data_IF_220328535211
#
_entry.id   IF_220328535211
#
_cell.length_a   1.000
_cell.length_b   1.000
_cell.length_c   1.000
_cell.angle_alpha   90.00
_cell.angle_beta   90.00
_cell.angle_gamma   90.00
#
_symmetry.space_group_name_H-M   'P 1'
#
loop_
_entity.id
_entity.type
_entity.pdbx_description
1 polymer ?
#
# COMPACT_ATOMS: atom_id res chain seq x y z
N UNK A 1 -9.02 19.00 -4.82
CA UNK A 1 -7.48 18.27 -4.45
C UNK A 1 -6.63 17.29 -4.93
N UNK A 2 -5.05 17.31 -5.08
CA UNK A 2 -4.76 16.24 -5.74
C UNK A 2 -4.34 15.23 -4.14
N UNK A 3 -4.87 14.16 -4.79
CA UNK A 3 -4.75 12.98 -3.52
C UNK A 3 -2.75 13.24 -3.23
N UNK A 4 -2.44 13.20 -2.26
CA UNK A 4 -1.38 12.78 -1.84
C UNK A 4 -0.99 11.81 -2.44
N UNK A 5 0.26 11.05 -3.06
CA UNK A 5 0.56 9.75 -3.92
C UNK A 5 1.91 9.89 -3.13
N UNK A 6 2.41 8.19 -2.44
CA UNK A 6 3.97 8.05 -1.94
C UNK A 6 3.75 7.19 -3.17
N UNK A 7 5.20 7.27 -3.47
CA UNK A 7 6.58 6.54 -4.48
C UNK A 7 7.20 5.31 -3.24
N UNK A 8 6.65 4.02 -3.14
CA UNK A 8 7.69 3.54 -2.86
C UNK A 8 8.29 2.50 -4.21
N UNK A 9 9.26 2.51 -3.52
CA UNK A 9 10.82 1.79 -4.52
C UNK A 9 10.99 0.71 -3.56
N UNK A 10 10.42 -0.57 -4.26
CA UNK A 10 10.27 -1.84 -4.28
C UNK A 10 11.31 -2.57 -5.26
N UNK A 11 12.55 -3.47 -5.23
CA UNK A 11 13.58 -3.83 -5.29
C UNK A 11 13.11 -5.55 -5.81
N UNK A 12 12.26 -6.05 -4.48
CA UNK A 12 12.35 -7.74 -3.83
C UNK A 12 11.16 -8.04 -3.97
N UNK A 13 10.71 -9.30 -4.01
CA UNK A 13 9.29 -9.59 -3.80
C UNK A 13 9.33 -9.90 -2.49
N UNK A 14 9.85 -9.78 -1.61
CA UNK A 14 9.81 -9.65 -0.17
C UNK A 14 9.61 -8.45 0.47
N UNK A 15 10.46 -7.51 -0.21
CA UNK A 15 9.97 -6.09 0.07
C UNK A 15 8.57 -5.29 -0.11
N UNK A 16 8.35 -6.45 -1.43
CA UNK A 16 6.62 -6.27 -2.39
C UNK A 16 5.82 -6.96 -1.54
N UNK A 17 5.95 -8.00 -0.72
CA UNK A 17 5.04 -8.75 0.51
C UNK A 17 4.87 -8.20 1.56
N UNK A 18 6.13 -7.52 2.29
CA UNK A 18 6.17 -6.55 3.36
C UNK A 18 5.52 -5.88 3.21
N UNK A 19 5.73 -5.02 2.57
CA UNK A 19 4.96 -3.19 2.18
C UNK A 19 3.07 -3.58 2.09
N UNK A 20 2.74 -4.73 1.52
CA UNK A 20 1.68 -5.20 1.35
C UNK A 20 0.97 -5.37 2.47
N UNK A 21 1.79 -6.52 3.31
CA UNK A 21 0.91 -6.70 4.61
C UNK A 21 0.61 -5.51 5.36
N UNK A 22 1.92 -4.70 5.55
CA UNK A 22 1.81 -3.35 6.07
C UNK A 22 0.92 -2.48 6.25
N UNK A 23 0.33 -2.71 4.82
CA UNK A 23 -0.60 -1.36 4.45
C UNK A 23 -2.00 -2.34 4.80
N UNK A 24 -2.20 -3.34 4.87
CA UNK A 24 -3.17 -4.32 5.40
C UNK A 24 -3.47 -4.20 6.75
N UNK A 25 -2.57 -4.26 7.68
CA UNK A 25 -2.52 -4.10 9.28
C UNK A 25 -3.11 -2.54 9.45
N UNK A 26 -2.37 -1.53 8.09
CA UNK A 26 -2.37 -0.05 8.99
C UNK A 26 -4.41 0.07 8.28
N UNK A 27 -4.66 -0.65 7.09
CA UNK A 27 -5.97 -0.13 6.55
C UNK A 27 -6.67 -0.92 8.13
N UNK A 28 -7.07 -2.06 8.48
CA UNK A 28 -7.30 -2.68 9.08
C UNK A 28 -7.41 -1.58 10.92
N UNK A 29 -6.67 -1.26 11.15
CA UNK A 29 -6.10 -0.21 12.34
C UNK A 29 -6.96 0.92 12.22
N UNK A 30 -7.06 1.41 10.85
CA UNK A 30 -7.93 2.77 11.09
C UNK A 30 -9.45 2.54 10.74
N UNK A 31 -10.09 1.58 10.04
CA UNK A 31 -11.19 0.44 10.06
C UNK A 31 -11.50 0.29 11.49
N UNK A 32 -10.93 -0.24 11.78
CA UNK A 32 -11.84 -1.04 13.54
C UNK A 32 -11.32 0.26 14.85
N UNK A 33 -10.34 0.74 14.77
CA UNK A 33 -10.44 1.89 15.61
C UNK A 33 -10.61 3.45 15.21
N UNK A 34 -12.04 3.74 14.69
CA UNK A 34 -12.43 5.22 14.64
C UNK A 34 -12.04 6.23 15.89
N UNK A 35 -11.32 7.36 15.56
CA UNK A 35 -11.42 8.40 16.51
C UNK A 35 -12.74 9.55 16.09
N UNK A 36 -13.15 9.72 17.14
CA UNK A 36 -14.28 10.83 16.76
C UNK A 36 -13.34 11.97 16.51
N UNK A 37 -13.95 13.20 15.08
CA UNK A 37 -13.71 14.29 15.30
C UNK A 37 -12.11 14.07 14.48
N UNK A 38 -11.93 13.03 13.92
CA UNK A 38 -10.91 12.63 13.28
C UNK A 38 -11.32 11.77 11.59
N UNK A 39 -12.43 11.82 11.19
CA UNK A 39 -12.82 10.77 10.27
C UNK A 39 -12.19 10.78 9.16
N UNK A 40 -12.06 12.46 8.94
CA UNK A 40 -11.66 12.75 7.16
C UNK A 40 -9.91 12.74 7.19
N UNK A 41 -9.19 12.24 8.33
CA UNK A 41 -8.18 12.32 8.34
C UNK A 41 -7.63 10.07 8.38
N UNK A 42 -8.52 10.07 9.16
CA UNK A 42 -8.14 8.37 9.52
C UNK A 42 -8.58 7.87 7.64
N UNK A 43 -9.70 8.69 6.98
CA UNK A 43 -9.84 8.05 5.59
C UNK A 43 -9.03 8.42 4.86
N UNK A 44 -8.58 9.70 4.60
CA UNK A 44 -7.22 10.11 4.03
C UNK A 44 -5.74 8.78 4.43
N UNK A 45 -5.37 8.64 5.72
CA UNK A 45 -4.57 7.33 5.80
C UNK A 45 -4.48 5.94 5.00
N UNK A 46 -5.94 6.18 5.18
CA UNK A 46 -6.59 4.85 4.53
C UNK A 46 -6.77 4.19 2.94
N UNK A 47 -6.94 5.55 2.29
CA UNK A 47 -6.63 6.32 1.02
C UNK A 47 -4.96 5.38 0.49
N UNK A 48 -4.27 6.43 1.61
CA UNK A 48 -2.37 6.32 1.23
C UNK A 48 -2.37 5.09 1.35
N UNK A 49 -2.95 4.03 2.50
CA UNK A 49 -2.23 2.89 2.94
C UNK A 49 -2.74 2.00 1.62
N UNK A 50 -4.00 2.07 1.04
CA UNK A 50 -4.20 1.43 -0.17
C UNK A 50 -3.55 1.76 -1.51
N UNK A 51 -3.07 2.74 -1.72
CA UNK A 51 -2.28 3.89 -2.70
C UNK A 51 -0.60 1.95 -2.53
N UNK A 52 -0.15 2.28 -1.52
CA UNK A 52 0.93 1.64 -0.76
C UNK A 52 0.72 0.29 -1.28
N UNK A 53 -0.55 -0.63 -0.84
CA UNK A 53 -1.11 -1.94 -0.97
C UNK A 53 -0.79 -2.30 -2.48
N UNK A 54 -0.87 -1.09 -3.36
CA UNK A 54 -1.51 -1.37 -4.53
C UNK A 54 0.11 -1.43 -5.37
N UNK A 55 0.47 -0.52 -5.35
CA UNK A 55 2.32 -0.64 -5.89
C UNK A 55 2.87 -1.80 -4.54
N UNK A 56 2.44 -1.90 -3.97
CA UNK A 56 3.29 -3.22 -3.73
C UNK A 56 2.68 -4.85 -4.46
N UNK A 57 1.17 -3.99 -4.49
CA UNK A 57 0.89 -5.29 -5.47
C UNK A 57 1.52 -6.17 -6.63
N UNK A 58 1.44 -4.40 -7.10
CA UNK A 58 1.95 -4.71 -8.74
C UNK A 58 3.52 -5.29 -8.56
N UNK A 59 4.24 -4.65 -7.88
CA UNK A 59 5.81 -4.71 -7.80
C UNK A 59 5.92 -6.52 -7.20
N UNK A 60 5.15 -7.73 -7.11
CA UNK A 60 4.80 -8.52 -6.63
C UNK A 60 4.93 -9.55 -8.17
N UNK A 61 3.58 -8.70 -8.76
CA UNK A 61 3.49 -9.15 -9.75
C UNK A 61 4.64 -9.01 -11.29
N UNK A 62 5.40 -7.72 -10.96
CA UNK A 62 6.36 -7.35 -12.28
C UNK A 62 7.92 -8.08 -11.96
N UNK A 63 7.88 -8.82 -10.16
CA UNK A 63 9.21 -9.61 -10.06
C UNK A 63 8.60 -10.81 -9.89
N UNK A 64 8.12 -11.37 -10.39
CA UNK A 64 7.85 -12.55 -10.45
C UNK A 64 7.57 -12.80 -12.06
N UNK A 65 6.91 -12.30 -12.68
CA UNK A 65 7.31 -12.61 -14.35
C UNK A 65 8.47 -12.89 -14.58
N UNK A 66 8.44 -14.18 -15.24
CA UNK A 66 9.91 -14.45 -16.32
C UNK A 66 10.30 -13.85 -17.10
N UNK A 67 11.73 -13.45 -17.18
CA UNK A 67 12.53 -12.89 -18.04
C UNK A 67 12.27 -13.35 -19.53
N UNK A 68 11.37 -12.63 -20.01
CA UNK A 68 11.61 -13.19 -21.17
C UNK A 68 13.28 -12.91 -22.06
N UNK A 69 13.91 -13.66 -21.92
CA UNK A 69 15.06 -13.40 -22.14
C UNK A 69 14.99 -13.34 -23.97
N UNK A 70 15.17 -12.38 -24.97
CA UNK A 70 14.72 -12.43 -26.28
C UNK A 70 16.47 -13.30 -26.84
#
# INVERSE_FOLDING_TARGET
MKTPSINIQITTVDEALHWQNVATLNINKFRSNPVEGQENFQSNLIRMWNDVHAQAGLAIISLQEPVEVA
#
